data_IF_840124938336
#
_entry.id   IF_840124938336
#
_cell.length_a   1.000
_cell.length_b   1.000
_cell.length_c   1.000
_cell.angle_alpha   90.00
_cell.angle_beta   90.00
_cell.angle_gamma   90.00
#
_symmetry.space_group_name_H-M   'P 1'
#
loop_
_entity.id
_entity.type
_entity.pdbx_description
1 polymer ?
#
# COMPACT_ATOMS: atom_id res chain seq x y z
N UNK A 1 -33.65 -15.53 -57.98
CA UNK A 1 -34.66 -17.04 -57.01
C UNK A 1 -34.43 -16.96 -55.92
N UNK A 2 -35.02 -15.92 -54.86
CA UNK A 2 -36.26 -16.72 -54.13
C UNK A 2 -35.56 -17.68 -52.86
N UNK A 3 -35.85 -17.29 -51.58
CA UNK A 3 -37.19 -17.36 -51.12
C UNK A 3 -36.55 -16.78 -49.24
N UNK A 4 -36.61 -15.71 -48.96
CA UNK A 4 -37.77 -15.64 -47.60
C UNK A 4 -37.87 -16.09 -46.19
N UNK A 5 -37.44 -14.81 -45.60
CA UNK A 5 -37.71 -15.19 -44.24
C UNK A 5 -39.51 -15.03 -44.18
N UNK A 6 -40.57 -15.94 -43.41
CA UNK A 6 -40.37 -14.46 -42.23
C UNK A 6 -40.94 -15.06 -40.09
N UNK A 7 -40.47 -14.08 -39.67
CA UNK A 7 -41.23 -14.07 -38.29
C UNK A 7 -42.07 -14.92 -37.96
N UNK A 8 -42.77 -14.66 -36.56
CA UNK A 8 -44.11 -14.87 -36.07
C UNK A 8 -43.96 -14.85 -34.22
N UNK A 9 -44.61 -13.21 -33.88
CA UNK A 9 -45.40 -13.01 -32.33
C UNK A 9 -46.15 -13.47 -32.01
N UNK A 10 -46.51 -13.57 -30.93
CA UNK A 10 -47.83 -14.02 -29.92
C UNK A 10 -47.27 -14.09 -28.36
N UNK A 11 -47.83 -13.91 -27.07
CA UNK A 11 -48.97 -12.66 -27.13
C UNK A 11 -49.10 -13.24 -25.13
N UNK A 12 -49.03 -12.55 -24.35
CA UNK A 12 -49.94 -12.44 -23.15
C UNK A 12 -50.54 -13.74 -22.13
N UNK A 13 -49.95 -13.77 -21.16
CA UNK A 13 -51.36 -14.40 -19.61
C UNK A 13 -50.48 -13.79 -18.63
N UNK A 14 -52.07 -12.88 -18.23
CA UNK A 14 -52.08 -12.39 -17.36
C UNK A 14 -52.38 -12.64 -16.06
N UNK A 15 -51.51 -12.91 -14.98
CA UNK A 15 -52.28 -13.62 -13.61
C UNK A 15 -52.22 -12.96 -12.31
N UNK A 16 -53.44 -12.27 -12.18
CA UNK A 16 -53.16 -10.97 -10.60
C UNK A 16 -53.62 -12.32 -10.04
N UNK A 17 -52.83 -11.72 -8.39
CA UNK A 17 -53.53 -12.18 -7.02
C UNK A 17 -52.95 -10.95 -6.29
N UNK A 18 -54.31 -10.33 -5.59
CA UNK A 18 -53.90 -9.91 -4.27
C UNK A 18 -53.35 -9.88 -3.17
N UNK A 19 -52.91 -8.51 -2.36
CA UNK A 19 -53.05 -8.69 -1.06
C UNK A 19 -52.25 -9.27 0.19
N UNK A 20 -52.26 -7.72 0.90
CA UNK A 20 -51.78 -7.88 2.45
C UNK A 20 -50.50 -7.94 2.44
N UNK A 21 -49.43 -6.94 3.55
CA UNK A 21 -50.40 -6.28 4.16
C UNK A 21 -49.09 -5.75 5.16
N UNK A 22 -48.42 -4.64 5.18
CA UNK A 22 -47.57 -3.80 5.77
C UNK A 22 -47.93 -3.69 7.39
N UNK A 23 -47.47 -3.91 8.48
CA UNK A 23 -47.42 -3.39 9.63
C UNK A 23 -46.03 -2.27 9.94
N UNK A 24 -47.05 -0.30 9.93
CA UNK A 24 -46.13 0.49 10.37
C UNK A 24 -45.10 -0.08 11.58
N UNK A 25 -44.23 0.66 12.11
CA UNK A 25 -43.23 0.55 13.17
C UNK A 25 -43.19 2.27 13.87
N UNK A 26 -43.98 2.77 14.32
CA UNK A 26 -43.99 3.83 14.69
C UNK A 26 -42.68 4.53 15.16
N UNK A 27 -41.49 5.65 14.75
CA UNK A 27 -41.31 6.63 15.23
C UNK A 27 -42.06 7.09 16.25
N UNK A 28 -40.64 7.69 17.86
CA UNK A 28 -41.21 8.05 18.77
C UNK A 28 -39.88 8.75 18.69
N UNK A 29 -40.03 10.25 18.76
CA UNK A 29 -38.81 11.10 18.84
C UNK A 29 -39.55 11.71 20.19
N UNK A 30 -38.76 12.13 21.54
CA UNK A 30 -38.83 12.91 22.27
C UNK A 30 -37.92 13.05 23.50
N UNK A 31 -37.17 14.25 23.26
CA UNK A 31 -36.18 14.70 23.90
C UNK A 31 -36.28 14.65 25.51
N UNK A 32 -36.03 15.63 26.54
CA UNK A 32 -34.34 15.73 27.25
C UNK A 32 -34.02 15.37 28.27
N UNK A 33 -32.70 14.98 28.94
CA UNK A 33 -32.66 14.76 30.16
C UNK A 33 -31.61 15.92 30.90
N UNK A 34 -31.71 16.89 31.02
CA UNK A 34 -30.86 17.70 32.38
C UNK A 34 -29.73 17.72 32.16
N UNK A 35 -29.07 19.02 32.66
CA UNK A 35 -27.66 19.38 33.48
C UNK A 35 -28.13 19.68 34.79
N UNK A 36 -26.87 19.24 34.88
CA UNK A 36 -26.76 19.26 36.60
C UNK A 36 -25.31 19.51 37.36
N UNK A 37 -25.62 20.49 37.50
CA UNK A 37 -24.16 21.22 38.26
C UNK A 37 -24.10 20.84 40.05
N UNK A 38 -22.61 20.34 39.51
CA UNK A 38 -22.14 20.73 41.32
C UNK A 38 -21.14 19.66 42.24
N UNK A 39 -20.26 19.41 42.37
CA UNK A 39 -19.23 18.47 43.50
C UNK A 39 -18.06 18.87 43.28
N UNK A 40 -16.89 18.94 44.23
CA UNK A 40 -16.01 19.53 44.51
C UNK A 40 -14.70 19.60 43.99
N UNK A 41 -13.70 20.10 43.66
CA UNK A 41 -11.86 20.56 43.48
C UNK A 41 -11.75 19.40 44.05
N UNK A 42 -11.05 18.10 43.30
CA UNK A 42 -10.00 17.56 44.18
C UNK A 42 -8.49 17.91 43.58
N UNK A 43 -7.98 18.96 44.10
CA UNK A 43 -6.40 19.53 43.35
C UNK A 43 -5.65 18.28 43.31
N UNK A 44 -4.96 17.32 42.59
CA UNK A 44 -4.28 16.48 42.32
C UNK A 44 -2.32 16.82 42.09
N UNK A 45 -1.89 16.87 43.24
CA UNK A 45 -0.42 17.07 43.31
C UNK A 45 0.57 16.97 42.44
N UNK A 46 1.24 17.66 41.46
CA UNK A 46 2.21 17.78 40.82
C UNK A 46 3.20 16.96 40.83
N UNK A 47 3.45 15.76 40.63
CA UNK A 47 3.98 14.87 40.77
C UNK A 47 4.94 14.64 39.66
N UNK A 48 6.42 15.28 39.50
CA UNK A 48 6.88 15.11 38.31
C UNK A 48 7.30 13.84 37.87
N UNK A 49 6.54 12.75 37.12
CA UNK A 49 7.63 11.53 36.12
C UNK A 49 7.85 12.21 35.09
N UNK A 50 8.99 12.47 35.04
CA UNK A 50 8.96 12.26 33.34
C UNK A 50 9.09 11.07 33.11
N UNK A 51 8.05 11.28 31.99
CA UNK A 51 7.53 9.77 31.58
C UNK A 51 8.93 9.73 29.97
N UNK A 52 10.39 8.17 30.68
CA UNK A 52 10.40 7.75 29.90
C UNK A 52 10.50 7.00 28.54
N UNK A 53 9.95 7.56 27.20
CA UNK A 53 9.60 7.10 26.29
C UNK A 53 9.56 5.80 25.99
N UNK A 54 9.17 5.01 25.60
CA UNK A 54 9.60 3.13 24.98
C UNK A 54 10.62 3.74 23.54
N UNK A 55 11.66 2.89 23.77
CA UNK A 55 12.63 2.61 22.64
C UNK A 55 11.78 2.60 21.09
N UNK A 56 10.80 2.43 21.15
CA UNK A 56 10.00 2.03 19.85
C UNK A 56 9.43 3.30 19.12
N UNK A 57 8.91 4.67 19.87
CA UNK A 57 8.60 5.61 19.27
C UNK A 57 9.41 6.75 19.28
N UNK A 58 10.89 7.14 19.29
CA UNK A 58 11.44 8.35 18.88
C UNK A 58 11.09 8.46 17.63
N UNK A 59 10.13 9.97 17.49
CA UNK A 59 9.87 10.31 16.18
C UNK A 59 11.09 11.12 15.97
N UNK A 60 12.14 10.84 15.55
CA UNK A 60 13.61 11.71 14.94
C UNK A 60 12.90 13.09 14.82
N UNK A 61 13.72 13.91 15.04
CA UNK A 61 13.07 15.30 15.21
C UNK A 61 13.48 15.46 13.53
N UNK A 62 12.42 15.64 12.81
CA UNK A 62 12.53 16.18 11.70
C UNK A 62 12.92 17.59 10.66
N UNK A 63 13.80 18.27 12.38
CA UNK A 63 14.94 19.30 12.42
C UNK A 63 16.23 19.18 11.81
N UNK A 64 16.45 17.59 11.97
CA UNK A 64 18.24 17.35 11.45
C UNK A 64 17.81 17.79 9.78
N UNK A 65 19.16 18.98 9.43
CA UNK A 65 19.38 19.16 8.34
C UNK A 65 20.08 17.94 7.43
N UNK A 66 19.37 17.87 6.08
CA UNK A 66 20.37 16.83 5.17
C UNK A 66 19.42 15.65 4.64
N UNK A 67 19.66 14.58 3.63
CA UNK A 67 19.32 13.25 3.06
C UNK A 67 19.19 12.33 4.04
N UNK A 68 18.50 11.37 3.86
CA UNK A 68 18.19 10.35 4.73
C UNK A 68 19.37 9.34 4.65
N UNK A 69 20.58 8.97 3.90
CA UNK A 69 21.61 8.88 3.83
C UNK A 69 22.68 9.49 5.19
N UNK A 70 22.60 10.56 5.58
CA UNK A 70 22.97 12.12 6.24
C UNK A 70 22.96 11.38 7.43
N UNK A 71 21.65 11.37 8.05
CA UNK A 71 20.65 11.27 8.87
C UNK A 71 21.59 9.55 9.53
N UNK A 72 21.10 8.82 8.60
CA UNK A 72 21.63 7.67 9.26
C UNK A 72 23.16 7.40 9.16
N UNK A 73 23.92 7.94 8.87
CA UNK A 73 25.48 8.05 9.31
C UNK A 73 25.81 8.93 10.48
N UNK A 74 24.87 9.55 11.00
CA UNK A 74 24.85 10.49 11.99
C UNK A 74 24.29 9.88 13.11
N UNK A 75 23.48 8.86 12.71
CA UNK A 75 22.40 7.95 14.13
C UNK A 75 23.98 6.79 14.25
N UNK A 76 24.39 6.46 13.31
CA UNK A 76 25.74 5.43 13.17
C UNK A 76 26.90 6.52 14.09
N UNK A 77 27.28 7.48 13.69
CA UNK A 77 28.33 7.96 14.21
C UNK A 77 27.82 8.23 16.11
N UNK A 78 27.07 8.89 16.37
CA UNK A 78 26.56 9.14 17.80
C UNK A 78 26.41 7.78 18.66
N UNK A 79 26.58 6.56 17.63
CA UNK A 79 26.47 5.28 18.53
C UNK A 79 24.95 4.63 18.86
N UNK A 80 23.80 5.30 18.36
CA UNK A 80 22.75 5.47 18.46
C UNK A 80 21.81 3.98 17.50
N UNK A 81 22.77 3.74 16.79
CA UNK A 81 22.99 2.43 15.78
C UNK A 81 24.04 1.54 15.14
N UNK A 82 24.14 -0.11 15.43
CA UNK A 82 24.97 -0.48 15.20
C UNK A 82 25.80 -0.21 13.39
N UNK A 83 26.76 -0.35 13.36
CA UNK A 83 27.11 -0.30 12.30
C UNK A 83 26.81 -1.40 10.95
N UNK A 84 26.05 -0.96 9.73
CA UNK A 84 25.75 -2.70 8.80
C UNK A 84 26.01 -2.01 7.28
N UNK A 85 26.86 -2.50 6.67
CA UNK A 85 27.77 -1.96 5.10
C UNK A 85 26.30 -2.33 4.97
N UNK A 86 25.52 -3.25 4.79
CA UNK A 86 24.53 -3.41 3.82
C UNK A 86 23.36 -2.48 3.78
N UNK A 87 22.74 -2.09 5.39
CA UNK A 87 22.03 -1.08 5.31
C UNK A 87 22.47 0.65 5.20
N UNK A 88 23.63 0.40 5.10
CA UNK A 88 24.48 2.02 4.41
C UNK A 88 24.52 1.65 2.75
N UNK A 89 24.77 0.89 1.69
CA UNK A 89 24.28 0.45 0.65
C UNK A 89 23.19 0.66 0.81
N UNK A 90 21.79 0.42 0.79
CA UNK A 90 20.70 0.15 0.75
C UNK A 90 19.96 1.72 1.07
N UNK A 91 21.13 2.09 2.47
CA UNK A 91 20.31 3.59 2.58
C UNK A 91 20.96 5.17 1.69
N UNK A 92 22.24 4.53 0.59
CA UNK A 92 22.39 5.26 -0.19
C UNK A 92 21.65 5.36 -1.32
N UNK A 93 20.95 4.07 -2.23
CA UNK A 93 20.34 3.79 -2.93
C UNK A 93 18.40 4.99 -2.82
N UNK A 94 18.33 4.24 -1.16
CA UNK A 94 17.08 5.45 -0.99
C UNK A 94 17.25 6.95 -1.07
N UNK A 95 18.55 7.29 -0.74
CA UNK A 95 18.91 8.67 -0.58
C UNK A 95 19.24 9.36 -2.25
N UNK A 96 19.74 8.56 -3.18
CA UNK A 96 19.49 8.87 -4.75
C UNK A 96 18.76 9.31 -5.36
N UNK A 97 17.37 7.80 -5.13
CA UNK A 97 16.11 7.86 -5.30
C UNK A 97 15.45 9.34 -4.70
N UNK A 98 15.87 9.63 -3.73
CA UNK A 98 15.51 10.89 -3.11
C UNK A 98 15.72 12.06 -3.85
N UNK A 99 16.92 11.97 -4.37
CA UNK A 99 17.22 13.64 -5.04
C UNK A 99 16.81 12.84 -6.75
N UNK A 100 16.55 12.25 -7.29
CA UNK A 100 15.80 12.05 -8.58
C UNK A 100 14.81 12.32 -8.79
N UNK A 101 14.10 12.39 -7.13
CA UNK A 101 12.54 13.09 -6.93
C UNK A 101 12.38 14.21 -6.83
N UNK A 102 13.42 15.21 -6.34
CA UNK A 102 12.90 16.62 -6.16
C UNK A 102 12.86 17.18 -7.29
N UNK A 103 12.72 16.85 -8.41
CA UNK A 103 12.03 17.46 -9.66
C UNK A 103 11.56 16.83 -10.24
N UNK A 104 10.98 15.52 -10.08
CA UNK A 104 9.69 14.30 -10.35
C UNK A 104 8.65 14.65 -10.32
N UNK A 105 7.68 14.88 -11.67
CA UNK A 105 6.32 15.21 -11.46
C UNK A 105 5.67 13.83 -12.05
N UNK A 106 4.86 13.02 -11.69
CA UNK A 106 4.00 12.38 -12.36
C UNK A 106 3.32 12.54 -13.67
N UNK A 107 2.68 12.00 -14.53
CA UNK A 107 1.74 12.06 -15.38
C UNK A 107 0.44 11.68 -15.07
N UNK A 108 -0.47 13.11 -14.67
CA UNK A 108 -1.91 12.85 -14.22
C UNK A 108 -2.71 12.55 -15.35
N UNK A 109 -2.23 11.92 -16.07
CA UNK A 109 -3.50 11.35 -17.66
C UNK A 109 -2.94 10.38 -18.33
N UNK A 110 -3.12 9.12 -18.86
CA UNK A 110 -2.53 8.02 -19.61
C UNK A 110 -2.30 8.76 -21.04
N UNK A 111 -1.34 8.38 -21.55
CA UNK A 111 -1.03 8.53 -22.68
C UNK A 111 -2.26 7.65 -24.01
N UNK A 112 -2.64 8.11 -24.71
CA UNK A 112 -3.39 7.15 -25.76
C UNK A 112 -3.06 6.03 -25.92
N UNK A 113 -3.85 4.70 -25.55
CA UNK A 113 -3.52 3.36 -25.72
C UNK A 113 -2.56 2.84 -27.07
N UNK A 114 -1.30 2.89 -26.87
CA UNK A 114 -0.66 2.39 -27.62
C UNK A 114 -0.20 0.72 -27.66
N UNK A 115 -0.47 0.02 -28.75
CA UNK A 115 -0.58 -1.40 -28.90
C UNK A 115 0.73 -1.85 -28.91
N UNK A 116 1.74 -1.12 -28.19
CA UNK A 116 3.34 -1.01 -28.08
C UNK A 116 3.79 -1.86 -26.87
N UNK A 117 4.27 -2.28 -26.45
CA UNK A 117 4.98 -3.22 -25.03
C UNK A 117 5.08 -1.90 -24.08
N UNK A 118 4.83 -2.49 -22.43
CA UNK A 118 4.42 -1.20 -21.73
C UNK A 118 6.06 0.18 -21.91
N UNK A 119 6.13 1.15 -21.89
CA UNK A 119 7.30 1.75 -21.60
C UNK A 119 8.30 1.37 -20.42
N UNK A 120 9.50 0.73 -21.02
CA UNK A 120 10.51 0.77 -20.32
C UNK A 120 10.80 1.92 -19.53
N UNK A 121 11.21 1.58 -18.26
CA UNK A 121 11.44 2.67 -17.75
C UNK A 121 12.69 3.58 -17.49
N UNK A 122 13.22 4.48 -18.76
CA UNK A 122 13.45 5.38 -19.28
C UNK A 122 13.55 6.90 -19.05
N UNK A 123 12.32 6.95 -18.15
CA UNK A 123 12.35 8.70 -17.42
C UNK A 123 11.62 8.60 -16.43
N UNK A 124 12.61 8.75 -15.24
CA UNK A 124 12.43 8.97 -13.95
C UNK A 124 11.76 8.48 -12.91
N UNK A 125 10.57 7.59 -13.14
CA UNK A 125 9.75 6.92 -12.34
C UNK A 125 10.19 5.44 -12.14
N UNK A 126 11.32 5.33 -11.77
CA UNK A 126 11.89 4.10 -11.00
C UNK A 126 11.36 3.76 -9.69
N UNK A 127 10.46 2.40 -9.01
CA UNK A 127 10.62 2.45 -7.75
C UNK A 127 11.82 1.70 -6.97
N UNK A 128 11.77 1.15 -5.92
CA UNK A 128 12.70 0.75 -4.97
C UNK A 128 12.54 -0.27 -3.97
N UNK A 129 12.45 -1.86 -4.53
CA UNK A 129 12.02 -2.88 -3.48
C UNK A 129 13.08 -3.60 -3.31
N UNK A 130 13.01 -3.39 -1.46
CA UNK A 130 13.98 -4.10 -0.75
C UNK A 130 13.99 -5.15 -0.32
N UNK A 131 14.14 -6.12 0.24
CA UNK A 131 13.76 -7.30 0.94
C UNK A 131 14.90 -7.85 1.77
N UNK A 132 14.39 -8.89 2.24
CA UNK A 132 15.86 -9.30 3.32
C UNK A 132 15.84 -8.50 4.66
N UNK A 133 17.06 -9.24 5.70
CA UNK A 133 17.40 -8.82 6.63
C UNK A 133 16.94 -7.99 7.93
N UNK A 134 17.43 -7.49 8.48
CA UNK A 134 17.04 -6.04 9.80
C UNK A 134 16.68 -5.17 9.04
N UNK A 135 16.37 -3.97 9.78
CA UNK A 135 16.10 -2.45 9.92
C UNK A 135 15.32 -2.40 8.60
N UNK A 136 14.72 -2.96 8.07
CA UNK A 136 14.18 -2.07 6.57
C UNK A 136 13.13 -1.47 6.73
N UNK A 137 12.17 -1.64 7.99
CA UNK A 137 11.31 -0.53 8.44
C UNK A 137 11.92 0.60 8.81
N UNK A 138 13.13 0.69 9.72
CA UNK A 138 13.47 2.02 10.11
C UNK A 138 14.57 2.45 8.76
N UNK A 139 15.20 1.81 7.63
CA UNK A 139 15.44 2.46 6.69
C UNK A 139 14.33 3.44 5.83
N UNK A 140 13.58 2.54 5.98
CA UNK A 140 12.03 3.32 5.35
C UNK A 140 11.32 4.51 5.70
N UNK A 141 11.29 4.66 7.70
CA UNK A 141 11.15 5.67 7.95
C UNK A 141 12.24 6.79 7.53
N UNK A 142 13.49 6.67 7.37
CA UNK A 142 13.83 7.95 7.27
C UNK A 142 14.10 8.36 5.87
N UNK A 143 13.66 7.43 5.00
CA UNK A 143 13.60 7.86 3.57
C UNK A 143 12.25 8.75 3.77
N UNK A 144 10.93 8.19 4.66
CA UNK A 144 9.72 8.83 4.05
C UNK A 144 9.72 10.55 4.67
N UNK A 145 10.32 10.10 6.64
CA UNK A 145 10.27 11.68 7.18
C UNK A 145 11.10 12.49 6.03
N UNK A 146 12.55 11.92 5.68
CA UNK A 146 13.36 13.32 4.45
C UNK A 146 12.76 13.98 3.48
N UNK A 147 12.27 12.66 2.59
CA UNK A 147 11.61 12.95 1.45
C UNK A 147 10.89 14.16 1.09
N UNK A 148 11.63 15.47 0.44
CA UNK A 148 10.34 16.83 -0.32
C UNK A 148 9.41 16.32 -0.70
N UNK A 149 8.62 15.35 -0.65
CA UNK A 149 7.48 14.83 -1.93
C UNK A 149 6.22 15.07 -1.28
N UNK A 150 5.06 16.10 -1.01
CA UNK A 150 4.03 16.50 -0.79
C UNK A 150 2.87 15.29 -0.88
N UNK A 151 2.76 14.56 -2.05
CA UNK A 151 2.07 13.93 -2.56
C UNK A 151 2.82 11.89 -2.32
N UNK A 152 2.86 11.98 -0.81
CA UNK A 152 3.48 10.54 -0.71
C UNK A 152 2.43 10.22 -0.05
N UNK A 153 1.96 8.75 0.23
CA UNK A 153 1.55 8.06 1.04
C UNK A 153 2.28 6.76 1.45
N UNK A 154 2.47 6.21 3.06
CA UNK A 154 3.08 5.23 3.37
C UNK A 154 1.57 4.18 3.82
N UNK A 155 1.90 3.25 3.84
CA UNK A 155 0.70 2.38 4.13
C UNK A 155 1.36 0.31 4.30
N UNK A 156 0.68 -0.18 5.04
CA UNK A 156 1.21 -1.51 5.25
C UNK A 156 0.32 -2.30 3.41
N UNK A 157 1.23 -3.01 2.89
CA UNK A 157 0.38 -3.65 1.89
C UNK A 157 -1.07 -3.98 1.84
N UNK A 158 -1.33 -4.78 2.82
CA UNK A 158 -2.33 -5.79 2.91
C UNK A 158 -3.59 -4.62 3.28
N UNK A 159 -3.23 -3.66 3.96
CA UNK A 159 -4.35 -2.28 4.08
C UNK A 159 -4.55 -2.10 2.98
N UNK A 160 -3.40 -1.57 2.23
CA UNK A 160 -3.75 -0.64 0.69
C UNK A 160 -4.60 -2.13 -0.43
N UNK A 161 -4.54 -3.15 0.08
CA UNK A 161 -4.95 -4.03 -1.17
C UNK A 161 -6.76 -4.08 -0.22
N UNK A 162 -6.94 -3.77 0.55
CA UNK A 162 -8.25 -3.69 1.44
C UNK A 162 -8.95 -2.39 0.93
N UNK A 163 -8.17 -1.34 0.74
CA UNK A 163 -8.78 0.20 -0.14
C UNK A 163 -9.03 -0.29 -1.37
N UNK A 164 -8.08 -1.11 -2.04
CA UNK A 164 -8.05 -0.91 -3.73
C UNK A 164 -9.38 -1.68 -3.61
N UNK A 165 -9.76 -2.99 -3.11
CA UNK A 165 -11.45 -3.70 -3.50
C UNK A 165 -12.26 -3.32 -2.95
N UNK A 166 -12.24 -2.10 -1.96
CA UNK A 166 -13.08 -1.07 -1.18
C UNK A 166 -13.71 -0.35 -2.25
N UNK A 167 -12.80 0.11 -2.99
CA UNK A 167 -12.58 1.40 -3.92
C UNK A 167 -13.75 0.95 -4.72
N UNK A 168 -12.83 -0.28 -5.56
CA UNK A 168 -13.59 -0.88 -6.73
C UNK A 168 -14.81 -1.46 -6.64
N UNK A 169 -15.43 -1.93 -5.23
CA UNK A 169 -16.48 -3.02 -4.93
C UNK A 169 -17.86 -1.27 -5.16
N UNK A 170 -17.13 0.08 -4.75
CA UNK A 170 -17.91 0.83 -4.41
C UNK A 170 -18.54 1.85 -5.61
N UNK A 171 -17.12 1.72 -6.59
CA UNK A 171 -17.17 2.07 -8.03
C UNK A 171 -18.07 0.76 -8.47
N UNK A 172 -17.64 0.10 -8.88
CA UNK A 172 -19.00 -1.15 -9.50
C UNK A 172 -20.19 -0.64 -9.27
N UNK A 173 -20.69 -0.84 -7.65
CA UNK A 173 -22.10 -0.38 -7.32
C UNK A 173 -22.68 1.00 -7.79
N UNK A 174 -22.09 1.77 -7.97
CA UNK A 174 -22.17 2.95 -8.21
C UNK A 174 -22.79 3.24 -9.87
N UNK A 175 -21.76 2.42 -10.55
CA UNK A 175 -21.84 2.22 -12.05
C UNK A 175 -22.76 1.36 -12.43
N UNK A 176 -23.86 0.71 -11.54
CA UNK A 176 -25.02 0.13 -12.19
C UNK A 176 -25.88 1.01 -12.37
N UNK A 177 -25.96 2.30 -12.62
CA UNK A 177 -26.18 3.30 -13.45
C UNK A 177 -26.05 3.81 -14.91
N UNK A 178 -24.82 3.22 -15.05
CA UNK A 178 -24.16 3.59 -16.53
C UNK A 178 -23.65 2.32 -17.15
N UNK A 179 -24.03 1.56 -18.20
CA UNK A 179 -23.88 0.06 -18.45
C UNK A 179 -22.30 -0.01 -19.64
N UNK A 180 -21.58 1.01 -19.27
CA UNK A 180 -20.34 1.20 -20.14
C UNK A 180 -19.22 0.84 -19.68
N UNK A 181 -19.47 1.06 -18.39
CA UNK A 181 -17.97 1.12 -17.63
C UNK A 181 -17.18 -0.39 -17.43
N UNK A 182 -16.31 -0.89 -18.21
CA UNK A 182 -15.38 -1.84 -18.16
C UNK A 182 -15.09 -2.07 -16.57
N UNK A 183 -14.17 -3.21 -16.42
CA UNK A 183 -13.87 -3.57 -15.32
C UNK A 183 -12.40 -2.80 -15.56
N UNK A 184 -11.59 -3.12 -16.63
CA UNK A 184 -10.40 -2.11 -16.58
C UNK A 184 -10.67 -0.27 -16.57
N UNK A 185 -11.83 0.02 -17.02
CA UNK A 185 -12.14 1.81 -16.68
C UNK A 185 -12.61 1.49 -15.16
N UNK A 186 -12.68 0.90 -14.35
CA UNK A 186 -13.06 1.30 -12.63
C UNK A 186 -11.69 0.87 -12.35
N UNK A 187 -10.88 -0.10 -12.60
CA UNK A 187 -9.53 -0.08 -12.18
C UNK A 187 -8.69 1.23 -12.60
N UNK A 188 -8.73 2.29 -13.80
CA UNK A 188 -8.30 3.36 -14.15
C UNK A 188 -8.63 4.33 -13.29
N UNK A 189 -9.80 4.77 -12.80
CA UNK A 189 -10.70 5.52 -12.02
C UNK A 189 -9.78 5.25 -10.80
N UNK A 190 -9.61 4.02 -10.07
CA UNK A 190 -9.29 3.75 -8.77
C UNK A 190 -7.68 4.33 -8.73
N UNK A 191 -6.75 3.70 -9.73
CA UNK A 191 -5.65 3.89 -9.52
C UNK A 191 -5.36 5.53 -9.67
N UNK A 192 -6.26 6.32 -10.64
CA UNK A 192 -6.19 7.95 -10.80
C UNK A 192 -6.10 8.42 -9.64
N UNK A 193 -7.85 8.40 -8.78
CA UNK A 193 -7.81 8.77 -7.67
C UNK A 193 -6.66 9.00 -6.59
N UNK A 194 -6.20 7.44 -6.48
CA UNK A 194 -5.13 7.31 -5.48
C UNK A 194 -3.93 7.95 -6.09
N UNK A 195 -3.60 8.48 -7.24
CA UNK A 195 -2.68 9.31 -7.88
C UNK A 195 -2.61 10.13 -7.12
N UNK A 196 -4.01 11.31 -7.15
CA UNK A 196 -4.20 12.39 -6.81
C UNK A 196 -4.13 12.66 -5.46
N UNK A 197 -3.88 11.30 -4.46
CA UNK A 197 -3.69 11.62 -3.06
C UNK A 197 -2.44 11.06 -2.52
N UNK A 198 -1.63 10.70 -3.41
CA UNK A 198 -0.01 10.21 -3.41
C UNK A 198 0.63 9.62 -4.37
N UNK A 199 1.25 9.95 -5.21
CA UNK A 199 2.00 9.32 -6.41
C UNK A 199 3.61 8.52 -5.97
N UNK A 200 4.22 9.27 -4.55
CA UNK A 200 5.06 8.26 -4.30
C UNK A 200 4.55 7.42 -3.09
N UNK A 201 4.49 6.35 -3.72
CA UNK A 201 3.68 5.17 -2.83
C UNK A 201 4.55 4.24 -1.72
N UNK A 202 4.77 4.60 -0.48
CA UNK A 202 5.81 3.53 0.45
C UNK A 202 4.98 2.30 0.99
N UNK A 203 5.53 1.22 0.44
CA UNK A 203 4.50 0.25 1.36
C UNK A 203 5.45 -0.82 1.94
N UNK A 204 4.69 -0.72 3.08
CA UNK A 204 5.50 -1.49 4.69
C UNK A 204 5.64 -2.88 4.34
N UNK A 205 6.03 -4.28 4.55
CA UNK A 205 5.52 -5.45 4.35
C UNK A 205 4.67 -6.07 2.85
N UNK A 206 5.45 -5.64 2.15
CA UNK A 206 5.19 -5.95 1.04
C UNK A 206 5.25 -7.56 0.38
N UNK A 207 3.83 -8.26 0.80
CA UNK A 207 3.47 -9.47 0.58
C UNK A 207 1.93 -10.14 0.25
N UNK A 208 1.80 -10.68 -0.36
CA UNK A 208 0.60 -11.58 -0.58
C UNK A 208 0.10 -12.67 -0.59
N UNK A 209 -0.69 -12.64 0.40
CA UNK A 209 -1.49 -13.81 0.69
C UNK A 209 -2.53 -14.52 0.70
N UNK A 210 -3.43 -13.66 -0.91
CA UNK A 210 -4.97 -14.04 -1.17
C UNK A 210 -4.83 -13.98 -2.29
N UNK A 211 -5.82 -14.90 -2.88
CA UNK A 211 -5.84 -15.07 -4.35
C UNK A 211 -6.60 -14.10 -5.70
N UNK A 212 -7.73 -13.07 -4.73
CA UNK A 212 -8.10 -12.09 -5.23
C UNK A 212 -7.39 -11.19 -5.53
N UNK A 213 -5.99 -10.53 -4.86
CA UNK A 213 -5.00 -9.98 -4.81
C UNK A 213 -4.27 -9.89 -5.95
N UNK A 214 -3.65 -11.04 -6.38
CA UNK A 214 -2.96 -11.82 -7.36
C UNK A 214 -3.30 -11.21 -8.74
N UNK A 215 -4.98 -11.29 -8.66
CA UNK A 215 -5.81 -11.14 -9.83
C UNK A 215 -5.71 -9.54 -10.21
N UNK A 216 -6.09 -8.76 -9.30
CA UNK A 216 -6.35 -7.44 -9.49
C UNK A 216 -4.36 -6.72 -9.45
N UNK A 217 -3.92 -6.75 -8.93
CA UNK A 217 -2.41 -6.31 -8.46
C UNK A 217 -1.70 -6.09 -10.18
N UNK A 218 -1.60 -7.09 -10.86
CA UNK A 218 -1.13 -6.63 -11.99
C UNK A 218 -2.08 -5.31 -13.06
N UNK A 219 -3.39 -5.99 -12.87
CA UNK A 219 -4.23 -4.39 -13.49
C UNK A 219 -3.65 -3.25 -12.98
N UNK A 220 -4.07 -2.80 -11.41
CA UNK A 220 -3.86 -1.71 -10.97
C UNK A 220 -2.83 -1.45 -10.98
N UNK A 221 -1.63 -2.02 -10.90
CA UNK A 221 0.01 -1.03 -11.23
C UNK A 221 0.43 -1.26 -12.02
N UNK A 222 -0.25 -1.44 -13.08
CA UNK A 222 -0.06 -1.05 -14.55
C UNK A 222 -0.66 -0.12 -14.95
N UNK A 223 -1.75 0.57 -14.19
CA UNK A 223 -2.39 2.01 -14.53
C UNK A 223 -1.42 2.65 -13.58
N UNK A 224 -0.82 2.59 -12.09
CA UNK A 224 0.05 3.40 -11.67
C UNK A 224 1.21 3.60 -11.92
N UNK A 225 2.15 2.53 -12.77
CA UNK A 225 3.04 2.86 -13.42
C UNK A 225 2.80 3.67 -14.72
N UNK A 226 1.77 3.78 -15.17
CA UNK A 226 1.84 4.32 -16.43
C UNK A 226 1.32 5.37 -16.10
N UNK A 227 0.72 5.94 -14.97
CA UNK A 227 0.71 7.07 -14.37
C UNK A 227 2.04 7.98 -13.57
N UNK A 228 2.91 7.21 -13.96
CA UNK A 228 4.29 7.62 -13.36
C UNK A 228 4.08 7.41 -11.61
N UNK A 229 3.11 6.49 -11.17
CA UNK A 229 3.41 6.19 -9.68
C UNK A 229 5.04 5.50 -9.28
N UNK A 230 5.36 6.34 -8.07
CA UNK A 230 6.81 5.83 -7.70
C UNK A 230 6.52 4.86 -6.48
N UNK A 231 7.08 3.73 -6.62
CA UNK A 231 6.86 2.68 -5.26
C UNK A 231 8.31 2.69 -4.53
N UNK A 232 8.05 2.53 -3.47
CA UNK A 232 9.50 2.43 -2.57
C UNK A 232 8.46 1.03 -1.66
N UNK A 233 9.27 -0.27 -1.71
CA UNK A 233 8.20 -1.41 -0.58
C UNK A 233 9.51 -2.09 -0.18
N UNK A 234 9.35 -2.41 1.30
CA UNK A 234 9.63 -3.20 2.34
C UNK A 234 9.12 -4.47 1.82
N UNK A 235 9.89 -5.64 1.55
CA UNK A 235 9.79 -7.10 1.74
C UNK A 235 10.61 -8.02 2.82
N UNK A 236 9.99 -9.36 3.33
CA UNK A 236 10.95 -10.23 3.73
C UNK A 236 11.29 -11.44 2.38
N UNK A 237 10.39 -11.04 1.95
CA UNK A 237 10.69 -11.99 0.61
C UNK A 237 11.11 -11.71 -0.98
N UNK A 238 11.38 -11.95 -1.35
CA UNK A 238 12.31 -11.43 -2.69
C UNK A 238 10.93 -11.37 -3.91
N UNK A 239 11.14 -11.00 -4.88
CA UNK A 239 9.61 -10.58 -5.74
C UNK A 239 9.14 -11.99 -6.43
N UNK A 240 10.21 -12.80 -6.62
CA UNK A 240 9.85 -14.43 -6.86
C UNK A 240 8.98 -15.02 -5.90
N UNK A 241 8.97 -14.95 -4.70
CA UNK A 241 8.23 -15.42 -3.45
C UNK A 241 7.64 -15.06 -2.92
N UNK A 242 6.84 -13.68 -3.56
CA UNK A 242 6.24 -13.09 -3.32
C UNK A 242 4.75 -13.83 -2.90
N UNK A 243 3.92 -14.55 -3.39
CA UNK A 243 3.31 -15.76 -3.97
C UNK A 243 3.64 -16.97 -4.05
N UNK A 244 4.76 -17.31 -2.93
CA UNK A 244 4.97 -18.96 -3.31
C UNK A 244 3.87 -19.93 -2.70
N UNK A 245 3.41 -20.59 -3.19
CA UNK A 245 2.77 -21.65 -3.00
C UNK A 245 1.09 -20.95 -2.99
N UNK A 246 0.66 -19.81 -3.36
CA UNK A 246 -0.49 -19.08 -3.71
C UNK A 246 -1.60 -20.09 -4.65
N UNK A 247 -2.23 -20.09 -4.31
CA UNK A 247 -3.94 -20.80 -5.04
C UNK A 247 -3.60 -19.99 -6.64
N UNK A 248 -3.69 -20.67 -7.44
CA UNK A 248 -3.66 -20.13 -8.71
C UNK A 248 -2.59 -19.33 -9.07
N UNK A 249 -1.60 -19.07 -8.24
CA UNK A 249 -0.37 -18.98 -8.65
C UNK A 249 0.19 -18.01 -10.11
N UNK A 250 -0.29 -19.36 -10.62
CA UNK A 250 0.28 -18.66 -12.32
C UNK A 250 -0.63 -17.14 -13.12
N UNK A 251 -1.95 -16.53 -11.97
CA UNK A 251 -2.45 -15.31 -12.30
C UNK A 251 -1.36 -14.52 -11.92
N UNK A 252 -0.79 -14.73 -10.83
CA UNK A 252 0.24 -13.57 -10.13
C UNK A 252 1.28 -13.49 -11.10
N UNK A 253 2.08 -14.93 -11.78
CA UNK A 253 3.44 -14.66 -12.40
C UNK A 253 3.57 -13.86 -13.12
N UNK A 254 2.87 -12.89 -14.07
CA UNK A 254 2.60 -11.44 -14.92
C UNK A 254 3.23 -10.57 -14.09
N UNK A 255 2.66 -10.82 -12.77
CA UNK A 255 3.15 -9.30 -12.07
C UNK A 255 4.75 -8.84 -11.77
N UNK A 256 5.36 -10.38 -11.45
CA UNK A 256 6.63 -10.65 -10.78
C UNK A 256 7.71 -9.69 -12.12
N UNK A 257 7.67 -9.95 -13.35
CA UNK A 257 7.93 -9.03 -14.35
C UNK A 257 8.76 -7.63 -14.43
N UNK A 258 7.09 -7.22 -14.10
CA UNK A 258 6.59 -5.63 -14.07
C UNK A 258 7.03 -5.46 -13.00
N UNK A 259 7.39 -6.07 -11.63
CA UNK A 259 7.42 -5.63 -10.56
C UNK A 259 9.06 -5.13 -10.62
N UNK A 260 10.10 -6.16 -12.04
CA UNK A 260 11.22 -5.85 -11.42
C UNK A 260 11.61 -4.84 -12.54
N UNK A 261 10.47 -4.71 -13.14
CA UNK A 261 11.03 -3.73 -14.95
C UNK A 261 10.73 -2.51 -13.97
N UNK A 262 10.11 -1.63 -12.92
CA UNK A 262 9.72 -0.88 -12.35
C UNK A 262 10.61 -0.66 -11.55
N UNK A 263 10.81 -1.12 -10.66
CA UNK A 263 11.41 -1.19 -9.44
C UNK A 263 13.24 -1.70 -9.50
N UNK A 264 13.74 -0.87 -8.97
CA UNK A 264 14.85 -1.41 -9.10
C UNK A 264 15.13 -2.57 -7.73
N UNK A 265 15.67 -3.75 -7.58
CA UNK A 265 15.59 -5.02 -6.72
C UNK A 265 16.42 -5.08 -5.54
N UNK A 266 16.72 -4.97 -4.22
CA UNK A 266 17.83 -5.05 -3.86
C UNK A 266 17.68 -5.83 -2.33
N UNK A 267 18.67 -7.03 -2.49
CA UNK A 267 19.10 -7.64 -1.43
C UNK A 267 19.46 -6.94 -0.19
N UNK A 268 19.26 -7.10 0.71
CA UNK A 268 19.89 -6.47 2.12
C UNK A 268 20.56 -7.59 2.97
N UNK A 269 20.16 -8.68 2.49
CA UNK A 269 20.92 -10.01 2.94
C UNK A 269 20.38 -10.03 4.16
N UNK A 270 20.73 -11.49 4.61
CA UNK A 270 19.64 -11.93 6.11
C UNK A 270 21.20 -11.63 7.14
N UNK A 271 19.98 -11.04 8.39
CA UNK A 271 21.58 -11.20 9.66
C UNK A 271 21.78 -12.36 9.68
N UNK A 272 23.02 -12.54 10.21
CA UNK A 272 23.91 -13.65 10.90
C UNK A 272 23.28 -14.45 12.00
N UNK A 273 22.15 -14.96 12.14
CA UNK A 273 20.81 -15.10 13.61
C UNK A 273 21.76 -15.60 14.08
N UNK A 274 22.04 -14.46 15.27
CA UNK A 274 22.75 -15.10 16.75
C UNK A 274 21.54 -15.73 17.53
N UNK A 275 20.39 -15.59 17.31
CA UNK A 275 19.82 -16.16 17.98
C UNK A 275 19.86 -17.56 18.04
N UNK A 276 20.65 -18.23 16.66
CA UNK A 276 21.23 -19.43 17.08
C UNK A 276 22.34 -19.67 17.73
N UNK A 277 22.93 -18.98 18.71
CA UNK A 277 24.03 -19.21 19.31
C UNK A 277 24.11 -19.14 20.58
N UNK A 278 22.77 -19.33 20.74
CA UNK A 278 23.13 -19.74 22.94
C UNK A 278 22.39 -21.30 23.05
N UNK A 279 22.48 -22.60 22.24
CA UNK A 279 21.95 -23.28 22.37
C UNK A 279 23.37 -24.93 21.80
N UNK A 280 24.43 -24.35 22.13
CA UNK A 280 25.77 -24.79 21.79
C UNK A 280 26.84 -24.76 23.30
N UNK A 281 26.23 -25.17 24.37
CA UNK A 281 27.22 -24.87 25.17
C UNK A 281 26.22 -25.13 26.80
N UNK A 282 26.42 -26.77 26.56
CA UNK A 282 26.16 -27.47 27.82
C UNK A 282 25.42 -29.10 27.65
N UNK A 283 26.46 -29.81 27.17
CA UNK A 283 26.55 -31.57 27.01
C UNK A 283 27.70 -31.89 27.09
N UNK A 284 28.87 -31.59 27.55
CA UNK A 284 29.85 -32.77 27.84
C UNK A 284 30.21 -32.87 29.54
N UNK A 285 29.69 -33.32 30.08
CA UNK A 285 30.42 -34.05 31.34
C UNK A 285 29.24 -35.17 32.10
N UNK A 286 29.28 -36.63 31.79
CA UNK A 286 29.49 -37.65 32.60
C UNK A 286 29.77 -39.10 31.95
#
# INVERSE_FOLDING_TARGET
MRRVCPSSTCALSQKSVRGAGLPLARLHFLTPFRTFHGGPSLRWPAAGYAATSPVGQRRWSSAMPGGCLENYLQLKASGEIQEDPRQEVCMKMLDDLAKDLTSYSPKMTRAAKSTGPAPTSSGAGGGFFHFGGTGKTFMMNMFYDKINVKEKKRIHFHEWMIEVHTRLHKKQKGSSANRDNTADDLVEQVATDMMREGWLLCFDEFQVTHISDAIIMKRIFSVLFELGAVVVATSNRPPQDLYLNGLNRPLFLPFIPMLEDFCKVHDIGAEVDYRMTSTRDGEDDR
#
